data_IF_291107832015
#
_entry.id   IF_291107832015
#
_cell.length_a   1.000
_cell.length_b   1.000
_cell.length_c   1.000
_cell.angle_alpha   90.00
_cell.angle_beta   90.00
_cell.angle_gamma   90.00
#
_symmetry.space_group_name_H-M   'P 1'
#
loop_
_entity.id
_entity.type
_entity.pdbx_description
1 polymer ?
#
# COMPACT_ATOMS: atom_id res chain seq x y z
N UNK A 1 -2.05 3.24 -6.90
CA UNK A 1 -2.51 1.80 -8.66
C UNK A 1 -2.76 0.51 -7.34
N UNK A 2 -2.04 -0.20 -6.60
CA UNK A 2 -2.25 -1.35 -6.03
C UNK A 2 -4.08 -1.17 -4.94
N UNK A 3 -4.77 0.25 -4.57
CA UNK A 3 -5.56 0.33 -4.22
C UNK A 3 -6.39 0.51 -4.95
N UNK A 4 -6.28 1.51 -5.72
CA UNK A 4 -7.46 1.79 -7.09
C UNK A 4 -7.52 0.45 -7.56
N UNK A 5 -7.25 -0.42 -7.93
CA UNK A 5 -7.66 -2.16 -8.77
C UNK A 5 -8.19 -2.73 -7.40
N UNK A 6 -8.13 -2.73 -6.03
CA UNK A 6 -9.16 -3.23 -5.48
C UNK A 6 -10.23 -2.67 -5.53
N UNK A 7 -10.24 -1.00 -5.44
CA UNK A 7 -11.78 -0.50 -5.18
C UNK A 7 -12.47 -0.35 -6.48
N UNK A 8 -11.90 -1.28 -7.24
CA UNK A 8 -12.54 -1.61 -8.81
C UNK A 8 -12.98 -3.23 -9.12
N UNK A 9 -12.79 -4.02 -7.85
CA UNK A 9 -12.97 -4.97 -7.88
C UNK A 9 -11.42 -6.12 -8.54
N UNK A 10 -10.85 -5.56 -8.91
CA UNK A 10 -9.39 -5.99 -9.43
C UNK A 10 -8.26 -6.83 -8.82
N UNK A 11 -8.61 -7.18 -8.09
CA UNK A 11 -7.70 -8.51 -7.16
C UNK A 11 -6.63 -8.63 -7.52
N UNK A 12 -6.59 -9.17 -8.85
CA UNK A 12 -5.40 -9.69 -9.38
C UNK A 12 -4.57 -8.30 -9.94
N UNK A 13 -5.08 -7.50 -10.43
CA UNK A 13 -4.45 -6.18 -10.56
C UNK A 13 -3.51 -5.73 -8.94
N UNK A 14 -4.19 -5.51 -8.17
CA UNK A 14 -3.82 -5.20 -6.62
C UNK A 14 -2.25 -6.33 -6.19
N UNK A 15 -3.08 -7.29 -6.50
CA UNK A 15 -1.66 -8.27 -6.55
C UNK A 15 -0.76 -7.99 -7.02
N UNK A 16 -0.34 -7.96 -8.43
CA UNK A 16 0.64 -7.15 -9.41
C UNK A 16 0.65 -6.22 -8.91
N UNK A 17 0.07 -5.22 -8.37
CA UNK A 17 0.93 -3.60 -7.87
C UNK A 17 1.53 -3.97 -6.77
N UNK A 18 0.74 -4.64 -5.70
CA UNK A 18 1.57 -4.89 -4.06
C UNK A 18 2.84 -5.52 -4.37
N UNK A 19 2.97 -6.72 -5.30
CA UNK A 19 4.29 -7.72 -5.37
C UNK A 19 5.30 -6.58 -5.90
N UNK A 20 4.97 -5.45 -6.87
CA UNK A 20 5.94 -4.61 -7.36
C UNK A 20 6.31 -3.31 -6.10
N UNK A 21 5.29 -3.00 -5.56
CA UNK A 21 5.94 -2.48 -4.59
C UNK A 21 7.08 -2.93 -3.48
N UNK A 22 6.55 -4.13 -3.11
CA UNK A 22 7.62 -4.80 -2.14
C UNK A 22 8.68 -5.34 -2.96
N UNK A 23 8.78 -5.35 -4.02
CA UNK A 23 10.34 -5.30 -4.88
C UNK A 23 11.02 -4.14 -5.11
N UNK A 24 10.15 -2.97 -5.01
CA UNK A 24 10.45 -1.63 -4.75
C UNK A 24 11.25 -1.54 -3.52
N UNK A 25 10.73 -1.79 -2.53
CA UNK A 25 11.02 -1.96 -1.02
C UNK A 25 12.15 -2.73 -1.06
N UNK A 26 13.30 -3.78 -2.08
CA UNK A 26 13.33 -4.53 -1.61
C UNK A 26 13.72 -5.71 -0.97
N UNK A 27 11.95 -6.22 -0.65
CA UNK A 27 12.19 -6.97 -0.02
C UNK A 27 12.07 -6.70 1.32
N UNK A 28 11.91 -5.75 2.25
CA UNK A 28 12.02 -5.57 2.92
C UNK A 28 11.25 -6.35 4.31
N UNK A 29 11.94 -7.22 5.49
CA UNK A 29 11.39 -8.07 5.90
C UNK A 29 10.66 -7.15 7.15
N UNK A 30 10.74 -5.83 7.36
CA UNK A 30 9.40 -5.27 8.22
C UNK A 30 8.49 -5.15 7.26
N UNK A 31 8.03 -5.08 6.09
CA UNK A 31 6.90 -4.88 5.55
C UNK A 31 6.39 -6.02 4.80
N UNK A 32 7.05 -7.13 4.59
CA UNK A 32 6.64 -8.40 4.44
C UNK A 32 5.63 -9.55 5.10
N UNK A 33 5.63 -9.02 6.20
CA UNK A 33 4.06 -9.20 6.63
C UNK A 33 2.70 -8.53 6.42
N UNK A 34 2.90 -7.63 6.49
CA UNK A 34 2.05 -6.25 5.97
C UNK A 34 1.40 -6.45 4.33
N UNK A 35 2.78 -7.34 3.73
CA UNK A 35 2.47 -7.51 2.32
C UNK A 35 1.31 -8.83 2.29
N UNK A 36 2.18 -9.76 3.18
CA UNK A 36 1.20 -10.98 3.07
C UNK A 36 -0.15 -11.19 3.80
N UNK A 37 -0.63 -10.34 4.93
CA UNK A 37 -1.42 -9.77 5.01
C UNK A 37 -2.58 -8.95 4.18
N UNK A 38 -2.09 -8.49 3.51
CA UNK A 38 -2.62 -7.69 2.03
C UNK A 38 -3.27 -8.79 1.21
N UNK A 39 -2.36 -9.54 0.76
CA UNK A 39 -2.20 -10.69 0.47
C UNK A 39 -3.40 -11.96 0.47
N UNK A 40 -3.50 -12.57 1.62
CA UNK A 40 -4.77 -13.00 2.16
C UNK A 40 -5.95 -12.09 1.63
N UNK A 41 -6.03 -10.79 2.30
CA UNK A 41 -7.05 -10.28 2.10
C UNK A 41 -7.53 -9.91 0.74
N UNK A 42 -6.99 -9.68 -0.39
CA UNK A 42 -6.92 -9.95 -1.48
C UNK A 42 -7.55 -11.34 -2.35
N UNK A 43 -6.86 -11.99 -2.12
CA UNK A 43 -7.08 -13.64 -1.97
C UNK A 43 -8.54 -14.03 -1.49
N UNK A 44 -8.95 -13.89 -0.54
CA UNK A 44 -10.19 -14.31 -0.16
C UNK A 44 -11.13 -13.03 -0.35
N UNK A 45 -11.08 -11.87 -1.39
CA UNK A 45 -11.99 -11.50 -2.02
C UNK A 45 -12.63 -10.03 -0.69
N UNK A 46 -11.65 -10.19 0.17
CA UNK A 46 -12.23 -8.50 0.96
C UNK A 46 -11.59 -7.72 0.78
N UNK A 47 -11.94 -7.21 -0.57
CA UNK A 47 -11.16 -5.54 -1.16
C UNK A 47 -11.42 -4.31 -0.65
N UNK A 48 -12.20 -4.39 0.13
CA UNK A 48 -12.35 -3.14 1.04
C UNK A 48 -11.66 -2.80 2.17
N UNK A 49 -11.28 -4.06 3.02
CA UNK A 49 -10.27 -4.19 3.63
C UNK A 49 -8.69 -4.12 3.40
N UNK A 50 -8.45 -4.90 2.02
CA UNK A 50 -7.54 -5.06 1.32
C UNK A 50 -6.93 -3.70 0.79
N UNK A 51 -8.24 -2.64 0.71
CA UNK A 51 -7.70 -1.02 -0.21
C UNK A 51 -7.44 -0.39 0.83
N UNK A 52 -8.08 -0.30 2.44
CA UNK A 52 -7.81 0.22 3.60
C UNK A 52 -6.29 -0.16 3.89
N UNK A 53 -5.56 -1.30 4.27
CA UNK A 53 -4.70 -2.00 4.25
C UNK A 53 -3.43 -1.42 3.11
N UNK A 54 -3.65 -1.47 2.18
CA UNK A 54 -2.91 -0.74 0.65
C UNK A 54 -2.90 0.85 0.58
N UNK A 55 -3.75 1.64 1.35
CA UNK A 55 -3.46 2.98 1.49
C UNK A 55 -2.61 3.08 2.70
N UNK A 56 -2.59 2.11 4.19
CA UNK A 56 -1.80 2.55 5.40
C UNK A 56 -0.27 1.83 4.61
N UNK A 57 -0.47 0.85 3.68
CA UNK A 57 0.85 0.49 3.56
C UNK A 57 1.38 1.58 2.62
N UNK A 58 1.16 2.11 1.44
CA UNK A 58 2.04 3.33 0.91
C UNK A 58 2.06 4.71 1.31
N UNK A 59 0.53 4.67 2.33
CA UNK A 59 1.16 6.02 3.20
C UNK A 59 2.26 5.67 3.73
N UNK A 60 2.31 4.84 4.67
CA UNK A 60 3.71 4.64 5.87
C UNK A 60 5.02 4.78 4.87
N UNK A 61 5.47 4.60 3.81
CA UNK A 61 6.31 4.19 2.51
C UNK A 61 6.08 6.21 1.81
N UNK A 62 5.70 6.79 2.31
CA UNK A 62 5.59 8.06 2.12
C UNK A 62 5.27 9.30 3.01
N UNK A 63 5.32 8.53 3.53
CA UNK A 63 5.55 9.73 5.24
C UNK A 63 6.77 10.40 5.20
N UNK A 64 7.72 9.86 4.68
CA UNK A 64 9.18 10.11 4.81
C UNK A 64 9.41 11.71 4.01
N UNK A 65 8.49 12.39 3.60
CA UNK A 65 8.14 13.56 2.57
C UNK A 65 7.33 14.87 3.01
N UNK A 66 6.57 14.97 4.37
CA UNK A 66 5.71 16.03 4.84
C UNK A 66 6.68 16.61 5.69
N UNK A 67 7.79 17.26 5.96
CA UNK A 67 7.57 18.52 6.31
C UNK A 67 7.67 19.65 5.68
N UNK A 68 6.24 19.70 5.47
CA UNK A 68 6.05 21.31 5.12
C UNK A 68 6.68 22.13 5.71
N UNK A 69 7.94 22.76 5.12
CA UNK A 69 8.13 24.32 5.19
C UNK A 69 7.07 25.31 5.46
N UNK A 70 6.97 25.51 6.48
CA UNK A 70 5.59 26.58 6.45
C UNK A 70 6.42 27.60 7.50
N UNK A 71 7.41 28.31 7.13
CA UNK A 71 8.28 29.58 7.31
C UNK A 71 6.87 30.98 6.72
N UNK A 72 6.20 31.37 7.66
CA UNK A 72 5.20 32.36 7.64
C UNK A 72 6.20 33.28 8.37
N UNK A 73 7.25 34.13 7.84
CA UNK A 73 7.06 35.20 8.75
C UNK A 73 5.89 35.97 8.50
N UNK A 74 6.07 37.20 9.85
CA UNK A 74 5.29 38.52 9.96
C UNK A 74 5.77 39.11 11.35
#
# INVERSE_FOLDING_TARGET
>A
LARSSALIDDADGALHHLDHIFEALSGEPAVAGRVAEIRELLASGELADAAHELEEFVGAAHEEEHEEDEGHGH
#
